data_IF_519201765679
#
_entry.id   IF_519201765679
#
_cell.length_a   1.000
_cell.length_b   1.000
_cell.length_c   1.000
_cell.angle_alpha   90.00
_cell.angle_beta   90.00
_cell.angle_gamma   90.00
#
_symmetry.space_group_name_H-M   'P 1'
#
loop_
_entity.id
_entity.type
_entity.pdbx_description
1 polymer ?
#
# COMPACT_ATOMS: atom_id res chain seq x y z
N UNK A 1 10.30 12.09 -5.11
CA UNK A 1 9.36 12.13 -3.39
C UNK A 1 10.64 11.13 -2.91
N UNK A 2 10.66 11.05 -1.65
CA UNK A 2 11.37 10.12 -1.21
C UNK A 2 10.79 8.84 -1.34
N UNK A 3 9.39 8.09 -1.05
CA UNK A 3 8.87 7.48 -1.50
C UNK A 3 9.53 6.40 -2.61
N UNK A 4 9.46 6.97 -3.60
CA UNK A 4 9.36 6.91 -5.07
C UNK A 4 11.25 6.37 -5.18
N UNK A 5 11.91 7.51 -4.58
CA UNK A 5 13.32 7.24 -4.89
C UNK A 5 13.79 6.12 -3.81
N UNK A 6 13.08 5.77 -2.98
CA UNK A 6 13.19 4.52 -2.11
C UNK A 6 13.08 3.21 -2.56
N UNK A 7 11.54 2.99 -3.34
CA UNK A 7 11.71 2.07 -4.25
C UNK A 7 12.43 1.58 -5.55
N UNK A 8 12.97 3.17 -6.09
CA UNK A 8 13.95 2.75 -7.34
C UNK A 8 14.69 2.18 -6.59
N UNK A 9 15.25 2.44 -5.62
CA UNK A 9 16.54 1.67 -5.46
C UNK A 9 16.32 0.24 -4.96
N UNK A 10 15.21 -0.33 -4.07
CA UNK A 10 15.08 -1.74 -3.96
C UNK A 10 14.43 -2.16 -5.07
N UNK A 11 14.04 -1.79 -5.81
CA UNK A 11 13.92 -2.65 -7.52
C UNK A 11 14.74 -2.86 -8.11
N UNK A 12 15.07 -4.11 -8.13
CA UNK A 12 16.90 -4.01 -8.67
C UNK A 12 16.89 -5.25 -9.34
N UNK A 13 17.28 -5.86 -10.34
CA UNK A 13 17.63 -6.48 -11.50
C UNK A 13 18.30 -7.92 -10.42
N UNK A 14 18.23 -8.94 -10.59
CA UNK A 14 19.03 -10.13 -9.66
C UNK A 14 18.59 -9.79 -8.55
N UNK A 15 17.78 -8.75 -7.86
CA UNK A 15 17.62 -9.21 -6.19
C UNK A 15 16.14 -8.82 -5.86
N UNK A 16 15.12 -8.21 -6.49
CA UNK A 16 13.82 -8.35 -5.93
C UNK A 16 13.08 -8.34 -7.49
N UNK A 17 13.51 -8.27 -8.56
CA UNK A 17 12.79 -9.25 -9.76
C UNK A 17 14.04 -9.48 -10.60
N UNK A 18 13.77 -10.55 -11.77
CA UNK A 18 14.41 -10.83 -12.78
C UNK A 18 13.28 -10.85 -14.20
N UNK A 19 14.52 -10.65 -15.48
CA UNK A 19 14.49 -10.69 -16.60
C UNK A 19 13.84 -12.59 -16.72
N UNK A 20 13.18 -12.73 -17.91
CA UNK A 20 12.64 -14.30 -18.61
C UNK A 20 12.24 -13.58 -19.43
N UNK A 21 12.68 -14.75 -20.79
CA UNK A 21 11.99 -14.46 -22.18
C UNK A 21 10.84 -13.95 -21.91
N UNK A 22 9.29 -14.90 -21.06
CA UNK A 22 8.59 -14.08 -21.09
C UNK A 22 7.91 -13.39 -20.13
N UNK A 23 9.34 -11.92 -20.16
CA UNK A 23 9.45 -11.08 -19.45
C UNK A 23 9.29 -10.95 -17.89
N UNK A 24 9.54 -10.20 -17.15
CA UNK A 24 10.17 -10.02 -15.85
C UNK A 24 9.28 -10.51 -14.58
N UNK A 25 9.99 -11.39 -13.80
CA UNK A 25 9.16 -11.89 -12.90
C UNK A 25 9.50 -11.26 -11.42
N UNK A 26 9.40 -11.17 -10.10
CA UNK A 26 9.11 -11.03 -9.26
C UNK A 26 10.09 -12.21 -7.81
N UNK A 27 10.92 -11.63 -7.33
CA UNK A 27 11.86 -12.40 -6.78
C UNK A 27 11.62 -12.50 -4.86
N UNK A 28 10.49 -11.65 -4.79
CA UNK A 28 10.51 -10.88 -3.60
C UNK A 28 9.08 -11.73 -2.84
N UNK A 29 8.77 -13.21 -3.18
CA UNK A 29 7.54 -13.69 -2.61
C UNK A 29 7.27 -13.97 -1.32
N UNK A 30 6.25 -14.52 -1.06
CA UNK A 30 6.19 -14.69 0.44
C UNK A 30 6.20 -13.96 1.58
N UNK A 31 6.37 -12.28 1.35
CA UNK A 31 6.30 -11.53 2.18
C UNK A 31 4.70 -10.93 2.06
N UNK A 32 4.47 -10.28 3.56
CA UNK A 32 3.02 -10.13 3.49
C UNK A 32 3.64 -8.59 3.78
N UNK A 33 3.00 -7.39 3.31
CA UNK A 33 3.19 -6.02 3.21
C UNK A 33 2.18 -5.27 3.93
N UNK A 34 2.55 -4.45 4.99
CA UNK A 34 1.41 -3.54 5.32
C UNK A 34 1.57 -2.32 5.33
N UNK A 35 0.68 -1.44 4.81
CA UNK A 35 0.97 -0.04 4.23
C UNK A 35 -0.43 0.54 5.25
N UNK A 36 0.24 1.56 5.93
CA UNK A 36 -0.27 2.45 6.64
C UNK A 36 -0.41 3.72 5.96
N UNK A 37 -1.40 3.98 5.99
CA UNK A 37 -1.45 5.53 5.14
C UNK A 37 -2.61 6.66 5.55
N UNK A 38 -2.38 7.82 4.92
CA UNK A 38 -3.27 9.24 5.53
C UNK A 38 -4.13 9.73 3.88
N UNK A 39 -4.89 10.55 3.92
CA UNK A 39 -5.50 11.34 2.72
C UNK A 39 -6.53 12.20 3.02
N UNK A 40 -6.23 13.05 2.73
CA UNK A 40 -7.27 14.53 2.91
C UNK A 40 -8.53 14.52 2.26
N UNK A 41 -8.51 13.47 1.17
CA UNK A 41 -10.22 13.31 0.71
C UNK A 41 -10.07 11.44 0.36
N UNK A 42 -11.54 11.06 0.18
CA UNK A 42 -11.43 9.64 -0.18
C UNK A 42 -11.46 9.19 -1.26
N UNK A 43 -10.68 8.35 -1.38
CA UNK A 43 -10.59 7.57 -3.26
C UNK A 43 -10.73 6.23 -3.25
N UNK A 44 -11.21 5.84 -2.20
CA UNK A 44 -12.01 4.06 -2.39
C UNK A 44 -12.93 3.84 -2.86
N UNK A 45 -13.90 4.83 -3.18
CA UNK A 45 -14.65 4.51 -4.00
C UNK A 45 -15.62 6.03 -4.69
N UNK A 46 -16.26 5.71 -5.36
CA UNK A 46 -16.60 7.43 -6.64
C UNK A 46 -16.09 7.83 -7.23
N UNK A 47 -16.53 8.87 -7.66
CA UNK A 47 -15.83 9.45 -8.82
C UNK A 47 -14.60 9.54 -9.00
N UNK A 48 -13.72 9.92 -7.81
CA UNK A 48 -12.50 10.62 -7.33
C UNK A 48 -11.38 8.69 -7.27
N UNK A 49 -12.10 7.75 -7.21
CA UNK A 49 -11.43 6.49 -7.38
C UNK A 49 -9.96 6.64 -8.31
N UNK A 50 -10.17 6.89 -9.38
CA UNK A 50 -9.33 7.09 -10.81
C UNK A 50 -8.35 8.03 -10.45
N UNK A 51 -8.39 8.70 -9.35
CA UNK A 51 -7.17 9.59 -8.76
C UNK A 51 -6.19 9.50 -7.98
N UNK A 52 -6.12 8.24 -7.44
CA UNK A 52 -5.67 7.11 -6.35
C UNK A 52 -4.70 6.80 -7.15
N UNK A 53 -3.35 7.77 -7.16
CA UNK A 53 -1.92 6.86 -7.42
C UNK A 53 -1.33 6.41 -6.69
N UNK A 54 -1.42 6.91 -5.05
CA UNK A 54 -0.80 6.46 -4.40
C UNK A 54 -1.10 4.72 -4.09
N UNK A 55 -1.64 3.83 -3.73
CA UNK A 55 -2.23 2.99 -3.27
C UNK A 55 -1.78 2.19 -5.17
N UNK A 56 -2.57 2.49 -5.68
CA UNK A 56 -2.29 2.02 -7.02
C UNK A 56 -0.69 1.46 -7.58
N UNK A 57 -0.36 2.68 -7.53
CA UNK A 57 1.54 2.51 -7.54
C UNK A 57 1.92 1.74 -6.59
N UNK A 58 1.33 1.52 -5.41
CA UNK A 58 2.10 0.88 -4.47
C UNK A 58 2.01 -0.60 -4.54
N UNK A 59 0.54 -1.02 -5.02
CA UNK A 59 0.37 -2.36 -5.24
C UNK A 59 1.20 -3.26 -6.52
N UNK A 60 1.43 -1.98 -7.31
CA UNK A 60 1.93 -2.04 -8.86
C UNK A 60 3.59 -2.56 -8.68
N UNK A 61 3.93 -1.93 -7.98
CA UNK A 61 5.45 -1.64 -7.72
C UNK A 61 5.76 -2.46 -6.54
N UNK A 62 5.04 -3.13 -5.60
CA UNK A 62 5.11 -4.16 -4.62
C UNK A 62 4.90 -5.75 -5.43
N UNK A 63 3.79 -5.60 -6.39
CA UNK A 63 3.25 -6.78 -6.89
C UNK A 63 4.38 -7.37 -8.06
N UNK A 64 4.94 -6.12 -8.89
CA UNK A 64 6.10 -6.31 -9.22
C UNK A 64 7.16 -6.71 -9.37
N UNK A 65 7.52 -6.90 -7.75
CA UNK A 65 8.47 -7.47 -7.23
C UNK A 65 7.90 -9.22 -6.54
N UNK A 66 6.83 -9.04 -6.66
CA UNK A 66 6.42 -10.58 -6.52
C UNK A 66 5.35 -10.38 -5.18
N UNK A 67 5.52 -9.64 -4.59
CA UNK A 67 4.82 -9.54 -3.02
C UNK A 67 3.45 -9.26 -3.84
N UNK A 68 2.21 -10.02 -3.30
CA UNK A 68 1.32 -10.02 -3.38
C UNK A 68 0.14 -10.17 -2.25
N UNK A 69 0.90 -10.36 -1.18
CA UNK A 69 0.15 -10.30 0.47
C UNK A 69 -0.03 -8.92 0.83
N UNK A 70 -0.52 -7.94 0.58
CA UNK A 70 -0.60 -6.63 0.56
C UNK A 70 -1.85 -6.17 1.35
N UNK A 71 -1.91 -6.12 2.73
CA UNK A 71 -2.87 -5.02 3.89
C UNK A 71 -2.68 -3.81 3.88
N UNK A 72 -4.06 -3.20 3.70
CA UNK A 72 -3.51 -1.48 3.20
C UNK A 72 -4.48 -1.28 5.00
N UNK A 73 -3.87 -0.17 5.89
CA UNK A 73 -4.90 0.80 7.21
C UNK A 73 -4.83 1.90 6.41
N UNK A 74 -6.03 2.41 6.43
CA UNK A 74 -6.11 3.92 5.85
C UNK A 74 -6.83 4.77 6.72
N UNK A 75 -6.70 6.22 6.60
CA UNK A 75 -7.42 7.31 7.28
C UNK A 75 -7.31 7.99 5.85
N UNK A 76 -9.09 8.13 5.83
CA UNK A 76 -9.13 8.85 4.53
C UNK A 76 -9.85 10.17 5.31
N UNK A 77 -10.20 11.33 4.39
CA UNK A 77 -10.74 12.40 4.66
C UNK A 77 -9.97 13.13 6.00
N UNK A 78 -9.05 13.25 5.88
CA UNK A 78 -8.22 14.08 6.73
C UNK A 78 -8.34 15.47 7.00
N UNK A 79 -8.96 16.05 5.95
CA UNK A 79 -8.90 17.45 5.60
C UNK A 79 -10.37 17.66 5.70
N UNK A 80 -11.71 16.97 5.53
CA UNK A 80 -13.18 17.26 5.71
C UNK A 80 -13.74 17.78 7.05
N UNK A 81 -12.45 18.42 7.66
CA UNK A 81 -12.68 18.60 9.15
C UNK A 81 -12.95 17.79 10.31
N UNK A 82 -13.38 18.13 11.69
CA UNK A 82 -12.47 17.26 12.71
C UNK A 82 -13.33 16.12 13.11
N UNK A 83 -14.48 16.13 13.14
CA UNK A 83 -15.32 14.81 13.38
C UNK A 83 -14.94 13.79 12.36
N UNK A 84 -14.69 14.20 11.08
CA UNK A 84 -14.59 13.33 10.03
C UNK A 84 -12.84 12.89 10.14
N UNK A 85 -12.01 13.65 10.73
CA UNK A 85 -11.03 13.26 11.07
C UNK A 85 -10.79 12.52 12.17
N UNK A 86 -11.45 12.31 12.74
CA UNK A 86 -11.10 11.45 14.36
C UNK A 86 -12.00 10.47 13.91
N UNK A 87 -13.08 10.05 12.96
CA UNK A 87 -14.19 9.07 12.97
C UNK A 87 -12.66 8.60 12.40
N UNK A 88 -12.20 8.93 10.70
CA UNK A 88 -11.38 8.05 9.96
C UNK A 88 -10.02 7.66 11.03
N UNK A 89 -9.48 8.35 11.69
CA UNK A 89 -8.30 7.91 12.85
C UNK A 89 -8.63 6.81 13.73
N UNK A 90 -9.87 7.24 14.16
CA UNK A 90 -10.57 5.48 15.18
C UNK A 90 -10.68 4.70 14.61
N UNK A 91 -11.01 4.24 13.28
CA UNK A 91 -11.13 3.37 12.67
C UNK A 91 -10.21 3.16 11.85
N UNK A 92 -9.10 3.77 11.42
CA UNK A 92 -7.52 2.87 11.03
C UNK A 92 -7.01 2.81 12.43
N UNK A 93 -6.93 2.87 13.06
CA UNK A 93 -6.63 2.61 15.32
C UNK A 93 -7.12 0.96 15.50
N UNK A 94 -8.44 1.11 14.82
CA UNK A 94 -8.91 -0.34 15.33
C UNK A 94 -8.89 -1.12 14.65
N UNK A 95 -8.31 -1.22 12.92
CA UNK A 95 -8.33 -1.92 12.27
C UNK A 95 -6.29 -2.33 12.20
N UNK A 96 -6.02 -1.96 13.46
CA UNK A 96 -3.91 -2.53 13.65
C UNK A 96 -4.49 -3.57 14.57
N UNK A 97 -4.95 -3.93 15.43
CA UNK A 97 -5.25 -5.06 16.33
C UNK A 97 -5.05 -6.33 15.67
N UNK A 98 -6.53 -6.60 14.94
CA UNK A 98 -7.15 -7.13 14.05
C UNK A 98 -6.18 -8.08 13.16
N UNK A 99 -5.79 -6.90 12.47
CA UNK A 99 -4.18 -7.20 11.09
C UNK A 99 -2.95 -8.07 11.98
N UNK A 100 -2.60 -7.11 12.45
CA UNK A 100 -1.48 -7.83 13.56
C UNK A 100 -1.88 -9.39 14.43
N UNK A 101 -3.14 -9.11 14.64
CA UNK A 101 -2.96 -10.76 15.35
C UNK A 101 -3.28 -11.93 13.82
N UNK A 102 -3.78 -11.42 12.98
CA UNK A 102 -3.88 -12.38 11.53
C UNK A 102 -2.30 -12.59 11.00
N UNK A 103 -1.48 -11.78 11.77
CA UNK A 103 0.12 -12.38 11.13
C UNK A 103 0.68 -12.99 12.20
N UNK A 104 0.25 -13.30 13.07
CA UNK A 104 0.94 -13.95 14.06
C UNK A 104 0.27 -15.90 14.33
N UNK A 105 -0.17 -15.66 13.51
CA UNK A 105 -0.94 -17.30 13.31
C UNK A 105 -0.62 -17.91 11.79
#
# INVERSE_FOLDING_TARGET
>A
SQLKAWLDRVIQPGKTFRYTENGPIGLAGGKKVVIVSTRGGSYLSGPLTSMDFQESYLRTALAFMGIKDLDFIRAENMSRGDDARAHSMSSALQAVSPLVASMAA
#
